data_IF_068139450807
#
_entry.id   IF_068139450807
#
_cell.length_a   1.000
_cell.length_b   1.000
_cell.length_c   1.000
_cell.angle_alpha   90.00
_cell.angle_beta   90.00
_cell.angle_gamma   90.00
#
_symmetry.space_group_name_H-M   'P 1'
#
loop_
_entity.id
_entity.type
_entity.pdbx_description
1 polymer ?
#
# COMPACT_ATOMS: atom_id res chain seq x y z
N UNK A 1 4.31 -12.80 -13.49
CA UNK A 1 4.11 -11.41 -13.82
C UNK A 1 4.67 -10.76 -12.67
N UNK A 2 5.86 -9.70 -13.21
CA UNK A 2 6.46 -8.45 -11.86
C UNK A 2 5.66 -8.22 -10.80
N UNK A 3 4.73 -7.40 -10.96
CA UNK A 3 3.62 -7.00 -10.39
C UNK A 3 2.12 -7.36 -10.72
N UNK A 4 1.89 -8.35 -9.69
CA UNK A 4 0.19 -8.94 -9.76
C UNK A 4 -0.84 -8.61 -9.22
N UNK A 5 -0.85 -7.99 -8.01
CA UNK A 5 -2.00 -7.92 -7.35
C UNK A 5 -2.06 -6.44 -6.49
N UNK A 6 -2.92 -6.07 -6.28
CA UNK A 6 -2.98 -4.91 -5.33
C UNK A 6 -3.34 -5.38 -3.77
N UNK A 7 -2.25 -5.12 -2.86
CA UNK A 7 -2.85 -6.11 -1.52
C UNK A 7 -3.34 -5.31 -1.10
N UNK A 8 -2.91 -3.96 -0.29
CA UNK A 8 -3.91 -2.82 0.05
C UNK A 8 -3.44 -1.50 0.06
N UNK A 9 -4.03 -0.18 0.24
CA UNK A 9 -3.81 0.87 0.20
C UNK A 9 -4.00 1.35 1.65
N UNK A 10 -3.14 2.83 2.04
CA UNK A 10 -3.15 3.83 3.10
C UNK A 10 -3.45 4.99 2.64
N UNK A 11 -5.02 5.55 2.68
CA UNK A 11 -5.97 7.09 2.55
C UNK A 11 -5.81 7.62 3.50
N UNK A 12 -4.75 8.42 3.51
CA UNK A 12 -4.76 9.95 4.34
C UNK A 12 -6.16 10.74 4.45
N UNK A 13 -6.64 11.25 5.05
CA UNK A 13 -7.92 11.82 5.32
C UNK A 13 -8.04 12.69 6.45
N UNK A 14 -8.85 13.85 6.42
CA UNK A 14 -9.21 15.01 7.44
C UNK A 14 -9.59 14.22 8.39
N UNK A 15 -10.91 13.51 8.09
CA UNK A 15 -11.75 13.02 9.26
C UNK A 15 -11.91 11.82 9.20
N UNK A 16 -10.36 11.24 10.13
CA UNK A 16 -11.04 9.62 10.41
C UNK A 16 -12.04 8.51 10.60
N UNK A 17 -12.67 9.19 12.00
CA UNK A 17 -13.40 8.92 12.46
C UNK A 17 -14.69 8.67 11.80
N UNK A 18 -15.32 9.98 10.61
CA UNK A 18 -16.03 9.77 10.00
C UNK A 18 -15.99 8.83 8.95
N UNK A 19 -14.57 9.10 8.12
CA UNK A 19 -14.44 8.10 7.31
C UNK A 19 -14.89 6.48 7.09
N UNK A 20 -14.16 6.40 8.38
CA UNK A 20 -14.12 4.72 9.06
C UNK A 20 -15.82 4.44 9.22
N UNK A 21 -16.46 5.54 9.81
CA UNK A 21 -18.44 4.86 9.58
C UNK A 21 -18.81 4.70 8.29
N UNK A 22 -18.23 5.38 7.24
CA UNK A 22 -18.41 5.34 5.49
C UNK A 22 -18.27 4.08 5.35
N UNK A 23 -17.04 3.48 5.86
CA UNK A 23 -16.65 1.80 5.28
C UNK A 23 -17.03 1.09 5.51
N UNK A 24 -17.70 0.93 7.29
CA UNK A 24 -18.24 -0.46 7.80
C UNK A 24 -19.88 0.12 6.98
N UNK A 25 -20.26 0.88 6.83
CA UNK A 25 -21.58 1.31 6.17
C UNK A 25 -21.72 0.36 5.17
N UNK A 26 -20.44 0.57 4.01
CA UNK A 26 -19.83 0.35 2.82
C UNK A 26 -20.28 -1.13 3.14
N UNK A 27 -19.68 -1.91 4.27
CA UNK A 27 -19.62 -3.13 4.49
C UNK A 27 -18.27 -3.85 4.02
N UNK A 28 -17.48 -3.01 4.56
CA UNK A 28 -16.51 -3.06 4.80
C UNK A 28 -15.88 -3.63 6.43
N UNK A 29 -15.10 -4.88 7.04
CA UNK A 29 -14.97 -5.04 8.68
C UNK A 29 -13.61 -4.21 9.03
N UNK A 30 -14.23 -3.32 9.99
CA UNK A 30 -13.28 -2.76 10.97
C UNK A 30 -12.18 -3.55 11.70
N UNK A 31 -10.87 -3.35 11.33
CA UNK A 31 -9.69 -4.40 12.02
C UNK A 31 -8.19 -3.87 12.94
N UNK A 32 -9.13 -2.33 13.56
CA UNK A 32 -8.09 -1.27 14.34
C UNK A 32 -7.36 -0.83 13.64
N UNK A 33 -6.36 -0.20 14.10
CA UNK A 33 -5.42 1.02 13.27
C UNK A 33 -5.53 1.34 12.38
N UNK A 34 -6.97 1.66 12.26
CA UNK A 34 -7.35 2.25 11.05
C UNK A 34 -7.93 1.05 9.52
N UNK A 35 -7.77 -0.04 10.20
CA UNK A 35 -7.64 -1.00 9.12
C UNK A 35 -8.71 -1.41 9.19
N UNK A 36 -9.30 -1.90 7.82
CA UNK A 36 -10.17 -2.62 7.52
C UNK A 36 -10.15 -3.15 6.33
N UNK A 37 -10.83 -4.73 6.83
CA UNK A 37 -10.96 -6.24 6.14
C UNK A 37 -12.09 -6.42 5.10
N UNK A 38 -11.59 -6.85 3.54
CA UNK A 38 -12.97 -7.33 2.79
C UNK A 38 -12.70 -8.66 3.45
N UNK A 39 -13.88 -9.12 2.39
CA UNK A 39 -14.86 -10.42 2.79
C UNK A 39 -13.32 -11.34 1.73
N UNK A 40 -12.80 -11.35 1.05
CA UNK A 40 -11.96 -12.22 0.34
C UNK A 40 -10.85 -12.06 0.18
N UNK A 41 -9.88 -10.80 0.75
CA UNK A 41 -8.51 -10.53 0.98
C UNK A 41 -7.94 -10.13 2.25
N UNK A 42 -8.66 -9.92 3.10
CA UNK A 42 -8.17 -9.26 4.18
C UNK A 42 -8.39 -7.94 4.73
N UNK A 43 -6.80 -7.84 5.20
CA UNK A 43 -6.53 -5.72 5.31
C UNK A 43 -6.38 -5.76 3.92
N UNK A 44 -7.28 -4.56 3.41
CA UNK A 44 -7.39 -3.68 2.27
C UNK A 44 -7.18 -2.18 2.25
N UNK A 45 -7.28 -1.89 3.07
CA UNK A 45 -7.72 -0.44 3.16
C UNK A 45 -7.22 0.19 4.84
N UNK A 46 -6.40 1.01 4.43
CA UNK A 46 -5.94 1.91 6.12
C UNK A 46 -6.49 3.19 5.61
N UNK A 47 -6.91 3.75 6.79
CA UNK A 47 -7.31 5.29 7.08
C UNK A 47 -6.41 5.66 7.97
N UNK A 48 -6.07 6.84 7.63
CA UNK A 48 -5.18 7.42 8.92
C UNK A 48 -5.27 8.92 8.73
N UNK A 49 -4.92 9.77 9.47
CA UNK A 49 -4.83 10.97 9.81
C UNK A 49 -4.11 12.14 8.59
N UNK A 50 -4.48 12.65 7.31
CA UNK A 50 -3.93 13.56 6.60
C UNK A 50 -4.80 14.92 6.37
N UNK A 51 -3.86 16.52 6.26
CA UNK A 51 -4.64 17.40 6.46
C UNK A 51 -5.93 17.72 4.85
N UNK A 52 -5.02 16.40 4.04
CA UNK A 52 -6.25 16.21 2.96
C UNK A 52 -6.32 14.90 2.42
N UNK A 53 -7.53 14.37 1.66
CA UNK A 53 -7.77 13.30 1.32
C UNK A 53 -6.28 13.44 0.13
N UNK A 54 -5.28 12.07 0.66
CA UNK A 54 -4.90 11.69 -0.51
C UNK A 54 -4.42 10.10 -0.28
N UNK A 55 -3.43 9.42 -1.17
CA UNK A 55 -2.47 8.36 -1.50
C UNK A 55 -1.87 8.76 -0.65
N UNK A 56 -1.02 7.28 0.38
CA UNK A 56 -0.43 7.29 1.61
C UNK A 56 0.48 6.48 1.09
N UNK A 57 -0.05 5.52 0.91
CA UNK A 57 0.82 4.35 0.67
C UNK A 57 -0.03 3.25 -0.49
N UNK A 58 0.88 2.80 -1.29
CA UNK A 58 0.09 1.66 -1.70
C UNK A 58 1.08 0.54 -1.56
N UNK A 59 0.85 -0.74 -1.33
CA UNK A 59 1.24 -1.86 -1.89
C UNK A 59 0.87 -3.52 -2.49
N UNK A 60 1.62 -3.51 -3.38
CA UNK A 60 1.53 -4.34 -4.44
C UNK A 60 2.28 -5.93 -4.44
N UNK A 61 2.06 -6.75 -4.66
CA UNK A 61 2.33 -8.07 -4.93
C UNK A 61 3.18 -8.12 -5.94
N UNK A 62 4.31 -9.09 -5.45
CA UNK A 62 5.20 -9.24 -6.54
C UNK A 62 5.47 -11.05 -6.72
N UNK A 63 5.50 -12.27 -7.57
CA UNK A 63 5.58 -13.58 -7.61
C UNK A 63 6.66 -13.49 -6.43
N UNK A 64 8.14 -13.45 -6.49
CA UNK A 64 9.28 -13.72 -6.05
C UNK A 64 10.50 -12.69 -5.93
N UNK A 65 11.39 -12.83 -5.03
CA UNK A 65 12.14 -11.92 -4.67
C UNK A 65 13.68 -11.45 -5.45
N UNK A 66 13.42 -12.38 -6.98
CA UNK A 66 13.77 -11.45 -8.32
C UNK A 66 13.25 -10.65 -8.71
N UNK A 67 11.96 -10.69 -8.79
CA UNK A 67 10.99 -9.35 -9.06
C UNK A 67 11.66 -8.28 -8.10
N UNK A 68 11.25 -8.24 -6.88
CA UNK A 68 11.77 -7.47 -6.31
C UNK A 68 13.34 -6.73 -6.05
N UNK A 69 13.92 -7.97 -6.42
CA UNK A 69 15.23 -7.12 -7.22
C UNK A 69 15.21 -6.08 -8.42
N UNK A 70 14.47 -6.83 -9.33
CA UNK A 70 14.21 -6.35 -11.08
C UNK A 70 13.68 -5.07 -11.06
N UNK A 71 12.81 -4.87 -9.86
CA UNK A 71 11.88 -3.46 -9.55
C UNK A 71 12.99 -2.37 -9.20
N UNK A 72 14.04 -2.98 -7.90
CA UNK A 72 14.64 -2.02 -7.73
C UNK A 72 15.93 -1.59 -8.44
N UNK A 73 16.53 -2.60 -9.12
CA UNK A 73 16.94 -1.62 -10.53
C UNK A 73 16.58 -1.06 -11.50
N UNK A 74 14.94 -1.40 -11.37
CA UNK A 74 14.43 -0.09 -12.49
C UNK A 74 14.23 0.78 -12.01
N UNK A 75 14.21 0.98 -10.55
CA UNK A 75 13.79 2.45 -9.85
C UNK A 75 15.70 3.17 -9.86
N UNK A 76 16.50 2.44 -9.53
CA UNK A 76 17.60 2.74 -9.55
C UNK A 76 18.16 3.85 -10.69
N UNK A 77 17.40 2.92 -11.81
CA UNK A 77 17.76 3.45 -13.06
C UNK A 77 16.73 4.90 -13.30
N UNK A 78 15.58 4.83 -12.71
CA UNK A 78 14.96 6.12 -12.97
C UNK A 78 15.37 7.43 -12.18
N UNK A 79 16.51 6.95 -10.85
CA UNK A 79 17.05 8.29 -9.79
C UNK A 79 15.99 8.09 -8.91
N UNK A 80 15.10 6.96 -8.76
CA UNK A 80 14.25 6.96 -7.33
C UNK A 80 15.28 5.90 -6.16
N UNK A 81 15.25 6.56 -5.47
CA UNK A 81 15.55 6.34 -4.01
C UNK A 81 14.34 4.95 -3.45
N UNK A 82 15.17 3.81 -3.71
CA UNK A 82 14.63 2.19 -2.23
C UNK A 82 15.27 2.01 -1.67
N UNK A 83 14.73 1.24 -0.76
CA UNK A 83 15.19 0.35 0.06
C UNK A 83 14.32 -1.34 -0.25
N UNK A 84 15.47 -2.01 0.09
CA UNK A 84 15.04 -3.66 -0.11
C UNK A 84 15.39 -4.35 1.23
N UNK A 85 14.44 -4.46 2.06
CA UNK A 85 14.66 -5.09 3.64
C UNK A 85 13.57 -6.18 3.99
N UNK A 86 13.66 -7.42 4.43
CA UNK A 86 13.55 -8.05 4.80
C UNK A 86 12.46 -8.81 3.82
N UNK A 87 12.39 -9.26 2.45
CA UNK A 87 11.57 -9.66 1.42
C UNK A 87 10.73 -8.38 1.17
N UNK A 88 10.90 -7.27 1.38
CA UNK A 88 9.73 -6.32 1.10
C UNK A 88 10.87 -4.82 0.27
N UNK A 89 9.92 -4.74 -0.93
CA UNK A 89 10.97 -3.37 -1.57
C UNK A 89 10.03 -1.56 -1.30
N UNK A 90 10.69 -0.71 -0.67
CA UNK A 90 10.01 0.24 -0.53
C UNK A 90 10.71 1.66 -1.45
N UNK A 91 9.53 2.01 -2.03
CA UNK A 91 10.66 3.50 -2.42
C UNK A 91 9.44 4.64 -2.04
N UNK A 92 9.94 6.00 -2.17
CA UNK A 92 8.95 7.15 -2.25
C UNK A 92 8.99 7.95 -3.31
N UNK A 93 7.71 8.54 -4.14
CA UNK A 93 7.71 9.18 -4.69
C UNK A 93 7.94 10.64 -3.99
N UNK A 94 8.64 11.39 -4.63
CA UNK A 94 8.51 12.62 -4.14
C UNK A 94 7.52 13.77 -5.30
N UNK A 95 7.06 13.25 -5.80
CA UNK A 95 6.17 14.25 -6.61
C UNK A 95 5.20 14.53 -6.63
N UNK A 96 4.69 12.54 -6.05
CA UNK A 96 3.27 12.80 -5.79
C UNK A 96 3.08 12.34 -4.00
N UNK A 97 4.32 12.28 -2.99
CA UNK A 97 4.54 11.94 -1.85
C UNK A 97 3.53 10.84 -1.33
N UNK A 98 3.83 9.87 -2.14
CA UNK A 98 2.98 8.42 -2.29
C UNK A 98 4.08 7.26 -1.87
N UNK A 99 3.96 6.23 -0.37
CA UNK A 99 5.10 5.15 -0.23
C UNK A 99 4.21 3.98 -1.27
N UNK A 100 5.80 3.42 -1.95
CA UNK A 100 5.03 2.53 -2.57
C UNK A 100 5.91 1.33 -2.23
N UNK A 101 5.24 0.29 -1.82
CA UNK A 101 5.56 -1.59 -1.25
C UNK A 101 5.32 -2.18 -2.18
N UNK A 102 6.30 -3.03 -2.42
CA UNK A 102 6.36 -4.40 -3.41
C UNK A 102 6.76 -5.53 -1.94
N UNK A 103 5.73 -6.35 -2.06
CA UNK A 103 5.88 -7.66 -0.99
C UNK A 103 5.71 -8.70 -1.93
N UNK A 104 6.55 -9.94 -1.24
CA UNK A 104 6.17 -11.11 -2.33
C UNK A 104 5.22 -11.66 -1.42
N UNK A 105 3.87 -12.24 -2.12
CA UNK A 105 2.72 -12.84 -2.00
C UNK A 105 2.62 -13.89 -2.95
N UNK A 106 1.76 -14.94 -2.32
CA UNK A 106 1.61 -15.81 -3.28
C UNK A 106 0.70 -15.68 -4.08
N UNK A 107 0.56 -16.16 -5.61
CA UNK A 107 -0.32 -15.83 -6.41
C UNK A 107 -1.76 -16.56 -6.42
#
# INVERSE_FOLDING_TARGET
MALHRLTSITMGVPNTAETAVYYTDFGLTPDGDGWFTTRDAGRQLRIVHAPTRRLVEVRIGVDTPDDLAAAASRLKRLGIESTLDAGMLTAYDQATAVRAVLEVTPA
#
